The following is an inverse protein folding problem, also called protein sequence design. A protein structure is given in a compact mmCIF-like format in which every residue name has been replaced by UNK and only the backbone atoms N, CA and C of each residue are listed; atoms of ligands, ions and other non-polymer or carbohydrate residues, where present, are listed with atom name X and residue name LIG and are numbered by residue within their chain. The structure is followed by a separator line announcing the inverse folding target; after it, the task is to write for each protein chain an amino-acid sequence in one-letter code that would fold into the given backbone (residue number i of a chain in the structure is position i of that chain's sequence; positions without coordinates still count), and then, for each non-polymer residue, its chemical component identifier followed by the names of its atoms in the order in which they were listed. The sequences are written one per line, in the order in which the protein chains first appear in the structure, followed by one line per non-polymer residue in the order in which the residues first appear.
data_IF_265562671016
#
_entry.id   IF_265562671016
#
_cell.length_a   1.000
_cell.length_b   1.000
_cell.length_c   1.000
_cell.angle_alpha   90.00
_cell.angle_beta   90.00
_cell.angle_gamma   90.00
#
_symmetry.space_group_name_H-M   'P 1'
#
loop_
_entity.id
_entity.type
_entity.pdbx_description
1 polymer ?
#
# COMPACT_ATOMS: atom_id res chain seq x y z
N UNK A 1 -1.35 -15.63 36.60
CA UNK A 1 -1.88 -15.94 35.82
C UNK A 1 -1.32 -15.42 34.53
N UNK A 2 -1.24 -17.34 33.98
CA UNK A 2 -0.26 -17.33 33.01
C UNK A 2 -1.23 -17.19 31.75
N UNK A 3 -0.49 -16.48 31.08
CA UNK A 3 -0.96 -15.17 29.63
C UNK A 3 0.03 -16.80 28.40
N UNK A 4 -0.94 -17.92 28.90
CA UNK A 4 -0.90 -18.45 27.36
C UNK A 4 -1.62 -18.60 26.53
N UNK A 5 -1.20 -17.14 25.58
CA UNK A 5 -1.63 -17.12 24.26
C UNK A 5 -0.20 -18.03 23.44
N UNK A 6 -0.98 -19.19 23.32
CA UNK A 6 -0.61 -20.06 22.13
C UNK A 6 -0.28 -19.92 21.03
N UNK A 7 0.92 -20.50 20.35
CA UNK A 7 1.70 -20.16 19.15
C UNK A 7 0.58 -20.17 18.09
N UNK A 8 -0.36 -20.94 18.20
CA UNK A 8 -1.97 -20.46 17.04
C UNK A 8 -2.44 -19.36 16.70
N UNK A 9 -2.53 -18.12 18.46
CA UNK A 9 -2.93 -17.24 18.44
C UNK A 9 -1.98 -16.57 17.75
N UNK A 10 -1.07 -16.25 18.00
CA UNK A 10 -0.11 -15.29 16.55
C UNK A 10 0.05 -15.74 15.18
N UNK A 11 0.28 -16.85 14.88
CA UNK A 11 0.17 -16.99 13.64
C UNK A 11 -0.88 -16.73 13.15
N UNK A 12 -2.57 -16.89 13.82
CA UNK A 12 -3.51 -16.46 13.49
C UNK A 12 -3.40 -15.07 13.47
N UNK A 13 -3.35 -14.26 14.40
CA UNK A 13 -2.94 -12.80 14.19
C UNK A 13 -2.47 -12.63 13.03
N UNK A 14 -1.14 -12.62 12.77
CA UNK A 14 -0.07 -12.73 11.17
C UNK A 14 -0.97 -12.87 10.33
N UNK A 15 -1.86 -13.89 10.36
CA UNK A 15 -2.34 -14.50 8.84
C UNK A 15 -3.61 -13.37 8.56
N UNK A 16 -4.32 -12.63 9.63
CA UNK A 16 -5.66 -11.47 9.28
C UNK A 16 -4.76 -10.27 8.88
N UNK A 17 -3.19 -9.85 9.74
CA UNK A 17 -2.54 -8.72 9.38
C UNK A 17 -2.28 -8.75 8.20
N UNK A 18 -1.95 -9.95 7.18
CA UNK A 18 -1.55 -10.32 6.16
C UNK A 18 -2.43 -9.85 4.90
N UNK A 19 -3.70 -10.11 5.51
CA UNK A 19 -4.59 -10.15 4.55
C UNK A 19 -5.35 -8.40 4.81
N UNK A 20 -5.17 -8.14 5.81
CA UNK A 20 -5.59 -6.05 5.83
C UNK A 20 -4.50 -5.53 5.10
N UNK A 21 -3.49 -5.78 5.22
CA UNK A 21 -2.34 -5.41 4.63
C UNK A 21 -2.46 -5.33 3.15
N UNK A 22 -2.83 -6.68 2.78
CA UNK A 22 -3.01 -7.19 1.11
C UNK A 22 -4.47 -6.04 0.65
N UNK A 23 -5.49 -5.85 1.44
CA UNK A 23 -6.37 -5.62 0.99
C UNK A 23 -5.82 -3.64 1.18
N UNK A 24 -5.49 -3.48 1.93
CA UNK A 24 -4.62 -1.86 1.80
C UNK A 24 -4.17 -1.40 0.71
N UNK A 25 -3.24 -2.44 0.58
CA UNK A 25 -2.35 -2.12 -0.65
C UNK A 25 -3.30 -1.92 -1.90
N UNK A 26 -4.08 -3.18 -2.25
CA UNK A 26 -4.06 -3.41 -3.00
C UNK A 26 -5.64 -1.93 -3.33
N UNK A 27 -6.07 -1.30 -2.36
CA UNK A 27 -7.07 -0.61 -2.62
C UNK A 27 -6.42 0.91 -2.94
N UNK A 28 -4.90 1.02 -2.23
CA UNK A 28 -4.22 2.24 -2.41
C UNK A 28 -3.93 2.24 -4.09
N UNK A 29 -3.45 1.09 -4.44
CA UNK A 29 -2.95 0.62 -5.68
C UNK A 29 -4.39 1.22 -6.65
N UNK A 30 -5.13 0.74 -6.55
CA UNK A 30 -6.19 0.82 -7.54
C UNK A 30 -6.31 2.33 -7.87
N UNK A 31 -6.65 2.52 -6.38
CA UNK A 31 -6.97 4.02 -6.40
C UNK A 31 -6.25 4.93 -6.77
N UNK A 32 -4.67 4.98 -7.50
CA UNK A 32 -3.57 5.29 -7.85
C UNK A 32 -4.21 5.55 -9.20
N UNK A 33 -4.21 4.22 -9.59
CA UNK A 33 -4.55 4.29 -11.27
C UNK A 33 -5.87 4.47 -11.85
N UNK A 34 -6.69 4.60 -10.87
CA UNK A 34 -8.43 4.91 -11.44
C UNK A 34 -7.29 6.97 -11.63
N UNK A 35 -6.63 7.51 -10.52
CA UNK A 35 -7.11 8.71 -10.14
C UNK A 35 -5.75 9.66 -11.49
N UNK A 36 -5.03 8.58 -11.46
CA UNK A 36 -3.13 9.51 -12.22
C UNK A 36 -3.09 8.25 -13.44
N UNK A 37 -2.37 9.19 -14.41
CA UNK A 37 -1.81 8.43 -15.21
C UNK A 37 -0.41 9.21 -15.48
N UNK A 38 0.77 8.05 -14.67
CA UNK A 38 2.12 8.55 -13.98
C UNK A 38 2.72 7.33 -13.67
N UNK A 39 4.13 7.30 -13.40
CA UNK A 39 4.99 6.06 -13.00
C UNK A 39 4.14 4.90 -12.35
N UNK A 40 4.86 3.68 -12.80
CA UNK A 40 3.88 2.23 -12.49
C UNK A 40 4.29 2.08 -10.98
N UNK A 41 3.43 1.46 -10.36
CA UNK A 41 3.59 1.08 -9.30
C UNK A 41 3.01 -0.95 -9.30
N UNK A 42 3.74 -0.97 -8.82
CA UNK A 42 3.76 -2.69 -8.97
C UNK A 42 3.31 -3.03 -7.79
N UNK A 43 2.95 -4.09 -7.18
CA UNK A 43 2.69 -4.88 -6.10
C UNK A 43 2.20 -6.70 -6.07
N UNK A 44 2.89 -7.06 -5.13
CA UNK A 44 3.02 -8.61 -5.25
C UNK A 44 2.83 -9.04 -3.63
N UNK A 45 2.47 -10.08 -3.33
CA UNK A 45 2.23 -11.12 -2.16
C UNK A 45 3.14 -12.18 -1.84
N UNK A 46 3.27 -12.66 -0.67
CA UNK A 46 4.15 -14.04 -0.70
C UNK A 46 2.98 -15.43 -0.76
N UNK A 47 2.20 -15.13 -1.07
CA UNK A 47 1.29 -16.55 -1.67
C UNK A 47 1.15 -16.40 -2.89
N UNK A 48 1.57 -15.08 -3.96
CA UNK A 48 1.87 -15.77 -5.40
C UNK A 48 3.65 -15.80 -5.29
N UNK A 49 4.15 -15.02 -4.93
CA UNK A 49 5.77 -14.75 -4.90
C UNK A 49 6.59 -15.47 -3.82
N UNK A 50 6.55 -16.86 -4.10
CA UNK A 50 7.61 -17.36 -3.15
C UNK A 50 8.85 -17.43 -3.07
N UNK A 51 9.33 -16.41 -3.54
CA UNK A 51 10.49 -15.71 -3.48
C UNK A 51 10.45 -14.79 -2.13
N UNK A 52 9.22 -14.21 -1.92
CA UNK A 52 8.98 -13.20 -0.76
C UNK A 52 9.35 -13.93 0.58
N UNK A 53 9.35 -13.47 1.93
CA UNK A 53 9.07 -13.80 3.00
C UNK A 53 8.19 -14.41 3.47
N UNK A 54 7.59 -14.93 4.05
CA UNK A 54 6.47 -15.47 4.52
C UNK A 54 5.43 -14.14 4.95
N UNK A 55 3.99 -13.88 4.94
CA UNK A 55 3.45 -13.24 5.11
C UNK A 55 3.99 -11.41 5.02
N UNK A 56 4.34 -11.77 3.72
CA UNK A 56 4.74 -10.29 3.18
C UNK A 56 4.10 -9.77 1.90
N UNK A 57 4.14 -8.15 1.77
CA UNK A 57 3.59 -7.86 0.30
C UNK A 57 4.77 -6.84 -0.30
N UNK A 58 5.23 -6.75 -1.09
CA UNK A 58 5.95 -6.07 -1.73
C UNK A 58 5.11 -4.80 -2.59
N UNK A 59 5.82 -3.63 -2.64
CA UNK A 59 5.64 -2.64 -3.52
C UNK A 59 6.36 -1.97 -4.27
N UNK A 60 6.47 -1.69 -5.52
CA UNK A 60 7.69 -1.26 -6.42
C UNK A 60 7.20 -0.29 -6.89
N UNK A 61 8.05 0.83 -7.11
CA UNK A 61 7.63 2.02 -7.95
C UNK A 61 9.26 2.60 -8.11
N UNK A 62 9.25 2.89 -9.98
CA UNK A 62 10.72 3.90 -9.78
C UNK A 62 12.20 3.37 -9.55
N UNK A 63 12.09 1.65 -9.73
CA UNK A 63 12.77 1.39 -8.88
C UNK A 63 13.56 1.08 -7.29
N UNK A 64 12.18 1.86 -6.54
CA UNK A 64 12.28 1.41 -5.34
C UNK A 64 11.38 0.17 -4.97
N UNK A 65 11.61 -0.25 -3.71
CA UNK A 65 10.84 -1.29 -3.03
C UNK A 65 10.58 -1.08 -1.68
N UNK A 66 9.12 -1.59 -1.18
CA UNK A 66 8.93 -1.33 0.13
C UNK A 66 8.61 -2.76 0.56
N UNK A 67 8.93 -3.69 1.41
CA UNK A 67 8.34 -4.84 2.00
C UNK A 67 7.70 -4.48 3.43
N UNK A 68 6.11 -4.79 3.51
CA UNK A 68 5.46 -4.91 4.41
C UNK A 68 5.48 -6.78 5.07
N UNK A 69 5.98 -6.56 6.20
CA UNK A 69 5.80 -7.64 6.99
C UNK A 69 4.48 -7.36 7.89
N UNK A 70 3.87 -8.96 7.97
CA UNK A 70 2.49 -8.27 8.17
C UNK A 70 2.77 -8.67 9.71
N UNK A 71 3.88 -9.45 10.79
CA UNK A 71 3.78 -9.19 11.90
C UNK A 71 4.16 -8.06 12.40
N UNK A 72 4.78 -7.36 11.70
CA UNK A 72 4.92 -5.49 12.14
C UNK A 72 3.59 -4.72 12.48
N UNK A 73 2.72 -5.57 11.40
CA UNK A 73 1.43 -4.42 11.40
C UNK A 73 0.04 -5.30 12.60
N UNK A 74 0.72 -6.57 12.80
CA UNK A 74 -0.27 -6.82 14.51
C UNK A 74 -0.98 -5.98 15.05
N UNK A 75 -2.06 -5.51 15.21
CA UNK A 75 -2.68 -4.42 16.16
C UNK A 75 -2.84 -2.88 15.38
N UNK A 76 -2.35 -3.01 14.06
CA UNK A 76 -2.01 -1.42 13.86
C UNK A 76 -2.13 -1.79 12.51
N UNK A 77 -2.99 -2.58 11.89
CA UNK A 77 -3.33 -2.49 10.13
C UNK A 77 -3.82 -1.22 9.46
N UNK A 78 -4.78 -0.70 10.45
CA UNK A 78 -5.36 0.74 9.94
C UNK A 78 -4.08 1.73 9.67
N UNK A 79 -2.81 2.00 9.85
CA UNK A 79 -1.87 2.85 10.00
C UNK A 79 -1.22 2.52 8.76
N UNK A 80 -1.40 1.33 7.72
CA UNK A 80 -0.96 1.00 6.97
C UNK A 80 -0.76 1.63 5.29
N UNK A 81 -2.15 2.07 5.51
CA UNK A 81 -2.59 2.90 4.00
C UNK A 81 -1.74 4.43 4.40
N UNK A 82 -1.92 4.63 5.34
CA UNK A 82 -0.79 6.01 5.72
C UNK A 82 0.49 5.70 5.78
N UNK A 83 0.56 4.94 6.27
CA UNK A 83 2.52 4.46 6.06
C UNK A 83 2.87 4.37 4.20
N UNK A 84 1.85 3.69 3.64
CA UNK A 84 2.06 2.96 2.10
C UNK A 84 2.16 4.70 1.11
N UNK A 85 1.28 5.51 1.53
CA UNK A 85 0.54 6.75 1.21
C UNK A 85 1.73 7.45 1.28
N UNK A 86 2.54 7.86 2.07
CA UNK A 86 3.64 8.61 2.81
C UNK A 86 4.86 7.84 1.74
N UNK A 87 4.83 6.89 1.48
CA UNK A 87 6.14 6.34 0.96
C UNK A 87 6.36 6.48 -0.38
N UNK A 88 4.77 6.01 -1.15
CA UNK A 88 4.00 6.58 -2.42
C UNK A 88 4.76 8.33 -2.71
N UNK A 89 4.08 8.62 -1.72
CA UNK A 89 4.60 10.46 -2.16
C UNK A 89 5.94 10.48 -2.39
N UNK A 90 6.91 9.81 -1.56
CA UNK A 90 8.01 10.16 -1.30
C UNK A 90 8.87 9.71 -2.56
N UNK A 91 8.66 8.30 -3.66
CA UNK A 91 9.11 8.01 -4.53
C UNK A 91 8.45 8.30 -5.77
N UNK A 92 7.33 8.29 -5.77
CA UNK A 92 6.76 8.53 -7.07
C UNK A 92 6.63 10.06 -7.73
N UNK A 93 7.34 10.52 -9.02
CA UNK A 93 7.40 11.79 -8.70
C UNK A 93 6.22 12.34 -9.99
N UNK A 94 5.08 12.91 -9.04
CA UNK A 94 3.90 12.84 -9.41
C UNK A 94 3.96 14.37 -10.29
N UNK A 95 4.57 15.41 -10.29
CA UNK A 95 4.98 16.07 -11.27
C UNK A 95 4.65 15.72 -12.69
N UNK A 96 5.42 14.82 -13.24
CA UNK A 96 4.86 14.08 -14.76
C UNK A 96 3.95 13.05 -14.33
N UNK A 97 3.14 13.10 -13.28
CA UNK A 97 1.78 12.01 -13.98
C UNK A 97 0.54 13.34 -14.20
N UNK A 98 -0.42 12.44 -14.64
CA UNK A 98 -1.50 13.44 -15.10
C UNK A 98 -2.98 12.94 -15.15
N UNK A 99 -3.69 13.89 -14.23
CA UNK A 99 -4.93 13.17 -14.19
C UNK A 99 -5.43 12.70 -15.27
N UNK A 100 -6.43 11.70 -14.31
CA UNK A 100 -7.06 10.86 -15.51
C UNK A 100 -8.69 11.18 -15.80
N UNK A 101 -8.87 11.11 -17.00
CA UNK A 101 -9.75 11.96 -17.10
C UNK A 101 -11.30 11.72 -17.25
N UNK A 102 -11.53 10.66 -16.31
CA UNK A 102 -12.79 10.22 -15.36
C UNK A 102 -12.76 11.13 -13.62
N UNK A 103 -13.41 12.08 -13.96
CA UNK A 103 -13.49 12.85 -12.80
C UNK A 103 -14.48 12.04 -11.49
N UNK A 104 -15.41 11.53 -11.86
CA UNK A 104 -16.52 10.91 -10.74
C UNK A 104 -15.54 9.66 -10.29
N UNK A 105 -14.07 8.87 -10.58
CA UNK A 105 -13.45 8.21 -10.48
C UNK A 105 -12.28 8.28 -9.44
N UNK A 106 -11.85 9.86 -9.30
CA UNK A 106 -11.28 9.77 -8.90
C UNK A 106 -10.53 9.66 -7.43
N UNK A 107 -9.75 9.52 -6.95
CA UNK A 107 -9.59 8.88 -5.27
C UNK A 107 -8.95 10.78 -4.73
N UNK A 108 -9.89 11.23 -4.01
CA UNK A 108 -9.78 12.46 -2.74
C UNK A 108 -8.16 12.93 -2.40
N UNK A 109 -7.81 11.42 -1.95
CA UNK A 109 -6.38 11.70 -1.55
C UNK A 109 -4.87 11.74 -2.61
N UNK A 110 -5.05 11.01 -3.87
CA UNK A 110 -4.73 11.29 -4.99
C UNK A 110 -4.84 12.35 -5.66
N UNK A 111 -5.96 12.72 -5.72
CA UNK A 111 -5.92 14.50 -6.45
C UNK A 111 -5.20 15.56 -5.79
N UNK A 112 -6.00 15.22 -4.32
CA UNK A 112 -5.26 16.62 -3.29
C UNK A 112 -3.36 16.45 -3.34
N UNK A 113 -3.03 15.28 -3.41
CA UNK A 113 -1.31 15.02 -3.50
C UNK A 113 -1.26 15.50 -5.06
N UNK A 114 -1.84 14.78 -5.75
CA UNK A 114 -1.46 16.12 -7.26
C UNK A 114 -1.53 17.73 -7.65
N UNK A 115 -2.84 18.27 -6.82
CA UNK A 115 -2.99 19.54 -6.82
C UNK A 115 -1.99 20.35 -5.66
N UNK A 116 -1.48 19.56 -4.61
CA UNK A 116 -0.05 20.07 -4.44
C UNK A 116 1.22 20.48 -5.13
N UNK A 117 1.45 19.58 -6.15
CA UNK A 117 2.27 19.59 -7.22
C UNK A 117 2.08 20.10 -8.38
N UNK A 118 0.88 20.40 -8.32
CA UNK A 118 0.21 21.34 -9.63
C UNK A 118 -0.93 22.44 -9.42
N UNK A 119 0.03 23.67 -8.72
CA UNK A 119 -0.47 24.51 -8.47
C UNK A 119 -1.35 25.22 -9.21
N UNK A 120 -1.06 25.32 -10.53
CA UNK A 120 -2.61 25.89 -11.68
C UNK A 120 -3.18 25.23 -12.23
N UNK A 121 -3.21 23.72 -12.04
CA UNK A 121 -4.17 23.05 -12.65
C UNK A 121 -3.34 22.24 -14.42
#
# INVERSE_FOLDING_TARGET
MSDESGPFEGRHAVYLAHQAVQQHVAGLVIRYGVTLDGPEVEWTHSDLEPSLPAYSVRVSTGGHELLLRADEWVGRTDEVEARMFGWLLAHIDLATAKLQTNPKRLAPEWLQAWHQVHPDG
#
